data_IF_954688136104
#
_entry.id   IF_954688136104
#
_cell.length_a   1.000
_cell.length_b   1.000
_cell.length_c   1.000
_cell.angle_alpha   90.00
_cell.angle_beta   90.00
_cell.angle_gamma   90.00
#
_symmetry.space_group_name_H-M   'P 1'
#
loop_
_entity.id
_entity.type
_entity.pdbx_description
1 polymer ?
#
# COMPACT_ATOMS: atom_id res chain seq x y z
N UNK A 1 -24.14 -6.28 11.15
CA UNK A 1 -22.98 -7.13 10.66
C UNK A 1 -22.45 -5.69 9.69
N UNK A 2 -22.30 -4.75 10.11
CA UNK A 2 -21.37 -3.43 9.48
C UNK A 2 -20.47 -2.62 10.14
N UNK A 3 -20.22 -3.19 11.52
CA UNK A 3 -19.33 -2.47 12.76
C UNK A 3 -18.10 -3.81 12.79
N UNK A 4 -17.67 -4.84 11.83
CA UNK A 4 -16.26 -5.30 11.69
C UNK A 4 -15.19 -4.65 11.71
N UNK A 5 -14.46 -4.77 12.55
CA UNK A 5 -13.38 -3.74 12.77
C UNK A 5 -12.71 -3.98 11.60
N UNK A 6 -12.50 -5.49 10.90
CA UNK A 6 -11.66 -5.74 10.15
C UNK A 6 -12.13 -5.08 9.01
N UNK A 7 -13.49 -4.47 8.48
CA UNK A 7 -13.44 -4.07 7.19
C UNK A 7 -13.44 -2.66 7.08
N UNK A 8 -12.85 -1.70 8.27
CA UNK A 8 -12.61 -0.77 7.50
C UNK A 8 -10.84 -0.76 7.51
N UNK A 9 -10.33 -2.15 7.81
CA UNK A 9 -9.13 -2.03 7.38
C UNK A 9 -8.31 -1.55 6.27
N UNK A 10 -7.47 -1.04 6.11
CA UNK A 10 -6.76 -0.69 4.53
C UNK A 10 -6.53 -1.69 3.72
N UNK A 11 -6.05 -3.03 4.32
CA UNK A 11 -5.60 -4.03 3.42
C UNK A 11 -6.80 -4.63 3.32
N UNK A 12 -8.53 -4.75 3.77
CA UNK A 12 -9.58 -4.76 3.11
C UNK A 12 -10.26 -3.86 1.83
N UNK A 13 -10.18 -2.98 2.11
CA UNK A 13 -9.83 -1.72 1.43
C UNK A 13 -9.82 -2.22 0.05
N UNK A 14 -8.59 -2.46 -0.22
CA UNK A 14 -7.78 -3.19 -1.30
C UNK A 14 -8.34 -4.75 -1.73
N UNK A 15 -8.33 -5.59 -0.93
CA UNK A 15 -9.31 -6.26 -1.62
C UNK A 15 -10.27 -6.34 -2.15
N UNK A 16 -11.46 -5.11 -1.33
CA UNK A 16 -12.78 -5.04 -2.13
C UNK A 16 -12.19 -4.31 -3.40
N UNK A 17 -12.04 -3.57 -3.29
CA UNK A 17 -11.32 -3.11 -4.84
C UNK A 17 -10.73 -3.39 -6.22
N UNK A 18 -9.85 -4.60 -5.53
CA UNK A 18 -9.43 -5.55 -6.28
C UNK A 18 -10.49 -6.84 -6.86
N UNK A 19 -11.77 -6.74 -5.79
CA UNK A 19 -12.77 -8.05 -6.49
C UNK A 19 -13.58 -6.88 -7.11
N UNK A 20 -13.67 -5.69 -6.65
CA UNK A 20 -14.73 -4.91 -7.48
C UNK A 20 -14.56 -4.45 -9.36
N UNK A 21 -13.08 -4.73 -9.26
CA UNK A 21 -12.42 -4.39 -10.74
C UNK A 21 -12.50 -5.76 -11.65
N UNK A 22 -12.44 -6.89 -10.46
CA UNK A 22 -12.84 -8.53 -11.48
C UNK A 22 -14.35 -8.32 -11.77
N UNK A 23 -14.81 -8.19 -11.07
CA UNK A 23 -16.49 -8.01 -11.13
C UNK A 23 -17.08 -7.37 -11.93
N UNK A 24 -16.31 -5.91 -12.26
CA UNK A 24 -16.54 -4.70 -13.33
C UNK A 24 -15.94 -4.84 -14.30
N UNK A 25 -15.37 -6.11 -14.87
CA UNK A 25 -14.08 -6.58 -16.06
C UNK A 25 -13.20 -5.05 -16.23
N UNK A 26 -12.79 -4.83 -15.07
CA UNK A 26 -12.19 -3.53 -15.24
C UNK A 26 -10.45 -3.49 -15.06
N UNK A 27 -9.79 -3.53 -16.00
CA UNK A 27 -7.92 -3.01 -15.84
C UNK A 27 -7.90 -2.75 -14.32
N UNK A 28 -7.00 -3.77 -13.60
CA UNK A 28 -6.28 -3.23 -12.24
C UNK A 28 -5.28 -1.77 -12.84
N UNK A 29 -5.51 -1.28 -11.96
CA UNK A 29 -4.80 0.34 -11.35
C UNK A 29 -4.07 0.73 -10.90
N UNK A 30 -3.80 -0.03 -9.69
CA UNK A 30 -3.51 0.37 -8.43
C UNK A 30 -2.93 -1.29 -7.94
N UNK A 31 -1.60 -0.67 -7.12
CA UNK A 31 -0.70 -1.62 -6.61
C UNK A 31 0.54 -1.16 -5.30
N UNK A 32 0.60 -2.37 -4.39
CA UNK A 32 1.55 -1.73 -3.54
C UNK A 32 3.25 -2.11 -4.10
N UNK A 33 3.74 -0.65 -4.01
CA UNK A 33 5.50 -0.64 -4.64
C UNK A 33 6.25 -0.69 -3.10
N UNK A 34 7.16 -2.12 -2.92
CA UNK A 34 8.11 -1.94 -1.90
C UNK A 34 9.33 -1.15 -2.38
N UNK A 35 9.82 0.14 -1.81
CA UNK A 35 11.25 0.53 -1.59
C UNK A 35 11.84 0.90 -3.30
N UNK A 36 10.27 2.25 -3.77
CA UNK A 36 9.76 2.58 -4.99
C UNK A 36 11.49 3.07 -5.52
N UNK A 37 11.45 2.73 -6.90
CA UNK A 37 12.96 2.94 -7.71
C UNK A 37 12.66 4.45 -7.97
N UNK A 38 11.58 5.35 -8.21
CA UNK A 38 10.99 6.53 -8.61
C UNK A 38 11.44 6.83 -7.55
N UNK A 39 11.82 6.59 -6.27
CA UNK A 39 12.08 7.71 -5.00
C UNK A 39 13.19 8.29 -4.86
N UNK A 40 14.50 7.56 -6.14
CA UNK A 40 16.00 7.80 -6.01
C UNK A 40 15.64 9.22 -7.22
N UNK A 41 14.80 9.42 -7.81
CA UNK A 41 14.97 10.50 -8.65
C UNK A 41 13.85 12.13 -7.63
N UNK A 42 13.73 11.82 -5.87
CA UNK A 42 13.23 12.78 -5.46
C UNK A 42 13.67 12.59 -4.03
N UNK A 43 15.07 12.83 -4.02
CA UNK A 43 15.91 12.93 -3.21
C UNK A 43 15.29 13.85 -1.65
N UNK A 44 14.91 14.87 -1.88
CA UNK A 44 13.74 15.42 -0.76
C UNK A 44 12.56 15.04 0.05
N UNK A 45 11.96 14.41 -0.65
CA UNK A 45 10.97 13.27 -0.57
C UNK A 45 11.63 12.02 0.49
N UNK A 46 12.69 11.76 -0.21
CA UNK A 46 13.05 9.95 0.33
C UNK A 46 13.61 10.59 1.87
N UNK A 47 14.26 11.92 2.26
CA UNK A 47 14.63 11.90 2.96
C UNK A 47 13.17 12.34 4.70
N UNK A 48 12.53 12.90 3.76
CA UNK A 48 10.83 12.57 4.86
C UNK A 48 10.60 11.45 4.88
N UNK A 49 10.43 10.47 4.10
CA UNK A 49 10.25 8.87 4.23
C UNK A 49 10.66 8.13 4.85
N UNK A 50 10.29 7.32 6.22
CA UNK A 50 11.28 6.17 6.79
C UNK A 50 11.38 5.12 5.80
N UNK A 51 12.45 4.73 6.25
CA UNK A 51 12.84 3.87 5.38
C UNK A 51 13.02 2.38 6.33
N UNK A 52 12.50 1.09 5.41
CA UNK A 52 12.27 0.68 4.55
C UNK A 52 10.84 1.31 4.10
N UNK A 53 9.99 1.28 3.31
CA UNK A 53 8.94 2.25 2.82
C UNK A 53 8.33 1.02 1.47
N UNK A 54 7.24 1.92 1.75
CA UNK A 54 5.77 1.05 0.68
C UNK A 54 5.36 2.35 -0.50
N UNK A 55 4.67 2.32 -1.28
CA UNK A 55 3.96 3.65 -1.88
C UNK A 55 2.73 2.88 -2.48
N UNK A 56 1.65 3.05 -2.38
CA UNK A 56 0.15 2.92 -3.13
C UNK A 56 0.59 3.83 -4.68
N UNK A 57 0.68 2.77 -5.38
CA UNK A 57 0.74 3.74 -7.24
C UNK A 57 -0.61 3.77 -7.82
N UNK A 58 -1.31 4.13 -8.07
CA UNK A 58 -2.63 4.49 -9.09
C UNK A 58 -2.95 5.34 -9.64
N UNK A 59 -3.28 4.95 -10.88
CA UNK A 59 -3.51 5.74 -11.81
C UNK A 59 -4.65 7.14 -11.86
N UNK A 60 -5.83 6.52 -11.10
CA UNK A 60 -7.16 6.83 -10.42
C UNK A 60 -6.36 8.36 -9.06
N UNK A 61 -6.28 9.33 -9.35
CA UNK A 61 -6.54 10.90 -9.30
C UNK A 61 -7.29 10.32 -7.79
N UNK A 62 -9.15 10.18 -8.09
CA UNK A 62 -9.73 10.47 -6.86
C UNK A 62 -9.72 9.48 -6.00
N UNK A 63 -9.08 8.01 -6.59
CA UNK A 63 -8.76 7.23 -5.00
C UNK A 63 -7.75 7.63 -4.56
N UNK A 64 -6.73 8.22 -5.14
CA UNK A 64 -5.41 8.89 -4.63
C UNK A 64 -5.50 9.72 -3.40
N UNK A 65 -6.10 10.89 -3.73
CA UNK A 65 -6.88 11.55 -2.73
C UNK A 65 -7.46 10.78 -1.42
N UNK A 66 -8.28 10.03 -1.74
CA UNK A 66 -9.42 8.67 -0.76
C UNK A 66 -8.29 8.53 0.05
N UNK A 67 -7.20 7.64 -0.61
CA UNK A 67 -6.32 7.31 0.51
C UNK A 67 -5.09 8.05 0.86
N UNK A 68 -5.22 9.13 0.47
CA UNK A 68 -4.20 10.30 1.51
C UNK A 68 -5.25 10.59 2.74
N UNK A 69 -6.37 10.88 2.50
CA UNK A 69 -7.53 11.39 3.84
C UNK A 69 -7.54 10.21 4.34
N UNK A 70 -7.83 8.96 3.66
CA UNK A 70 -7.56 7.42 4.76
C UNK A 70 -6.11 7.48 5.91
N UNK A 71 -5.33 7.52 5.52
CA UNK A 71 -3.46 7.07 5.74
C UNK A 71 -3.37 8.27 6.68
N UNK A 72 -3.75 9.61 6.65
CA UNK A 72 -3.29 11.24 7.05
C UNK A 72 -1.41 10.86 7.13
N UNK A 73 -1.12 10.45 7.02
CA UNK A 73 0.51 10.46 8.01
C UNK A 73 1.44 9.54 6.81
N UNK A 74 0.84 10.16 5.28
CA UNK A 74 1.69 9.78 4.38
C UNK A 74 1.96 10.65 3.26
N UNK A 75 2.89 10.49 2.77
CA UNK A 75 3.27 11.44 1.56
C UNK A 75 2.43 11.52 0.25
N UNK A 76 1.29 12.77 -0.35
CA UNK A 76 1.04 12.02 -1.53
C UNK A 76 1.94 12.99 -2.61
N UNK A 77 2.04 12.37 -3.52
CA UNK A 77 2.84 12.94 -5.32
C UNK A 77 2.27 12.39 -6.30
N UNK A 78 3.29 12.79 -7.57
CA UNK A 78 2.86 11.74 -8.61
C UNK A 78 4.19 11.96 -9.28
N UNK A 79 4.48 10.99 -10.19
CA UNK A 79 5.67 10.71 -11.46
C UNK A 79 4.99 10.48 -12.42
N UNK A 80 5.58 10.56 -13.47
CA UNK A 80 5.62 10.44 -15.09
C UNK A 80 6.46 9.53 -15.20
N UNK A 81 5.67 8.24 -16.36
CA UNK A 81 6.45 7.57 -16.69
C UNK A 81 5.22 5.82 -17.66
N UNK A 82 6.75 4.81 -17.88
CA UNK A 82 5.64 3.92 -18.36
C UNK A 82 5.61 3.04 -16.92
N UNK A 83 4.03 2.41 -16.94
CA UNK A 83 3.56 1.55 -15.80
C UNK A 83 5.11 0.64 -15.33
N UNK A 84 5.60 -0.35 -16.10
CA UNK A 84 6.87 -0.90 -15.37
C UNK A 84 7.93 -0.17 -14.89
N UNK A 85 8.66 1.12 -15.95
CA UNK A 85 9.38 1.97 -14.47
C UNK A 85 8.85 2.70 -12.92
N UNK A 86 7.11 2.95 -12.90
CA UNK A 86 6.42 3.48 -12.28
C UNK A 86 6.00 2.32 -10.69
N UNK A 87 6.44 0.99 -11.15
CA UNK A 87 5.68 -0.32 -10.82
C UNK A 87 6.68 -0.69 -10.07
N UNK A 88 8.55 -0.15 -10.76
CA UNK A 88 10.05 -0.70 -10.14
C UNK A 88 10.31 -0.62 -8.67
N UNK A 89 10.41 -1.90 -8.67
CA UNK A 89 10.63 -1.51 -6.46
C UNK A 89 12.66 -1.87 -6.48
N UNK A 90 13.08 -1.49 -6.06
CA UNK A 90 14.50 -1.63 -5.74
C UNK A 90 15.09 -2.88 -4.87
N UNK A 91 14.22 -2.75 -3.86
CA UNK A 91 13.91 -3.86 -3.02
C UNK A 91 13.03 -4.84 -2.46
N UNK A 92 12.38 -6.07 -1.82
CA UNK A 92 11.11 -6.10 -1.93
C UNK A 92 11.43 -5.49 0.03
N UNK A 93 10.13 -5.77 0.43
CA UNK A 93 9.96 -5.76 1.98
C UNK A 93 10.57 -7.05 2.88
N UNK A 94 11.54 -7.71 3.48
CA UNK A 94 11.01 -8.53 4.38
C UNK A 94 9.76 -8.75 5.41
N UNK A 95 9.56 -9.59 5.69
CA UNK A 95 8.20 -9.92 6.54
C UNK A 95 8.34 -9.31 8.07
N UNK A 96 9.93 -9.42 8.34
CA UNK A 96 10.25 -8.74 9.72
C UNK A 96 10.52 -7.26 9.99
N UNK A 97 10.43 -7.00 8.94
CA UNK A 97 11.20 -5.03 8.78
C UNK A 97 10.73 -4.15 9.16
N UNK A 98 9.64 -4.63 10.11
CA UNK A 98 8.84 -3.97 10.95
C UNK A 98 8.47 -4.66 12.37
N UNK A 99 8.84 -3.64 13.14
CA UNK A 99 9.06 -4.19 14.69
C UNK A 99 7.91 -4.33 14.75
N UNK A 100 7.11 -5.76 15.45
CA UNK A 100 6.15 -5.85 16.23
C UNK A 100 5.81 -5.06 17.40
N UNK A 101 4.66 -4.66 17.14
CA UNK A 101 4.47 -4.17 18.67
C UNK A 101 4.26 -4.73 20.04
N UNK A 102 5.59 -4.37 21.22
CA UNK A 102 4.79 -5.03 22.02
C UNK A 102 3.70 -5.61 22.72
N UNK A 103 3.44 -6.31 23.19
CA UNK A 103 2.17 -7.11 23.20
C UNK A 103 1.56 -6.32 24.42
N UNK A 104 2.37 -6.35 25.61
CA UNK A 104 1.84 -5.34 26.65
C UNK A 104 1.64 -4.26 26.62
N UNK A 105 2.03 -3.48 25.70
CA UNK A 105 1.42 -2.06 25.25
C UNK A 105 0.52 -2.22 24.28
N UNK A 106 0.09 -2.88 23.64
CA UNK A 106 -1.23 -2.95 22.83
C UNK A 106 -2.37 -2.69 23.26
N UNK A 107 -3.03 -1.73 22.92
CA UNK A 107 -4.23 -1.48 24.24
C UNK A 107 -5.16 -1.58 22.62
N UNK A 108 -5.19 -1.85 21.58
CA UNK A 108 -6.53 -1.75 20.14
C UNK A 108 -7.03 -3.07 20.57
N UNK A 109 -8.56 -3.13 20.10
CA UNK A 109 -9.45 -4.37 20.12
C UNK A 109 -9.21 -5.53 19.61
N UNK A 110 -8.19 -5.10 18.13
CA UNK A 110 -8.59 -5.71 17.58
C UNK A 110 -6.17 -6.24 16.72
N UNK A 111 -6.20 -7.67 16.55
CA UNK A 111 -4.56 -7.80 16.37
C UNK A 111 -4.28 -6.82 14.80
N UNK A 112 -3.16 -7.08 14.66
CA UNK A 112 -2.23 -6.47 14.25
C UNK A 112 -2.58 -6.92 13.20
N UNK A 113 -1.94 -6.52 11.90
CA UNK A 113 -2.44 -7.14 10.59
C UNK A 113 -0.93 -8.47 10.60
N UNK A 114 -0.98 -10.17 9.88
CA UNK A 114 -0.06 -9.98 9.47
C UNK A 114 1.37 -9.72 8.65
N UNK A 115 1.98 -9.77 9.27
CA UNK A 115 3.53 -9.46 8.60
C UNK A 115 3.52 -10.43 7.05
N UNK A 116 3.56 -9.24 5.98
CA UNK A 116 3.80 -9.67 4.43
C UNK A 116 2.77 -9.82 4.22
N UNK A 117 1.58 -9.28 4.69
CA UNK A 117 -0.32 -8.89 3.96
C UNK A 117 -0.41 -8.24 2.62
N UNK A 118 1.13 -6.89 3.06
CA UNK A 118 1.02 -6.46 1.49
C UNK A 118 1.57 -7.05 0.33
N UNK A 119 2.21 -8.15 0.70
CA UNK A 119 2.98 -8.90 -0.97
C UNK A 119 1.75 -9.23 -2.22
N UNK A 120 0.57 -9.27 -1.52
CA UNK A 120 -0.94 -9.68 -2.61
C UNK A 120 -0.77 -9.23 -3.14
N UNK A 121 -0.30 -7.69 -3.00
CA UNK A 121 -0.86 -6.71 -3.97
C UNK A 121 0.94 -5.37 -4.64
N UNK A 122 1.46 -6.52 -4.94
CA UNK A 122 2.70 -6.32 -5.59
C UNK A 122 1.95 -6.52 -6.78
N UNK A 123 3.30 -5.64 -7.98
CA UNK A 123 3.15 -6.03 -9.29
C UNK A 123 3.15 -7.06 -9.46
N UNK A 124 2.74 -7.99 -10.27
CA UNK A 124 2.84 -9.03 -10.77
C UNK A 124 2.06 -10.02 -9.86
N UNK A 125 1.44 -9.71 -8.49
CA UNK A 125 0.40 -10.83 -8.01
C UNK A 125 -0.84 -10.58 -8.13
N UNK A 126 -1.67 -9.57 -9.05
CA UNK A 126 -3.09 -9.09 -9.26
C UNK A 126 -3.78 -10.78 -8.92
N UNK A 127 -2.95 -11.97 -9.12
CA UNK A 127 -4.69 -12.82 -9.16
C UNK A 127 -3.69 -13.80 -7.32
N UNK A 128 -2.75 -13.26 -6.95
CA UNK A 128 -2.55 -13.42 -5.37
C UNK A 128 -3.90 -13.61 -4.21
#
# INVERSE_FOLDING_TARGET
MLHDENNEHFPEVLRERRRFYRETSKEQDFWIVPNPAFLDAMPDVKKKVRQPCVAVVTTDKVWNDFVKLRLDRVYKGAVEGTGVECLKSNELIAKDAFKAPDPSKWTAPYLKYAPGWWEAFYPGNEDA
#
